data_IF_214075871805
#
_entry.id   IF_214075871805
#
_cell.length_a   1.000
_cell.length_b   1.000
_cell.length_c   1.000
_cell.angle_alpha   90.00
_cell.angle_beta   90.00
_cell.angle_gamma   90.00
#
_symmetry.space_group_name_H-M   'P 1'
#
loop_
_entity.id
_entity.type
_entity.pdbx_description
1 polymer ?
#
# COMPACT_ATOMS: atom_id res chain seq x y z
N UNK A 1 -10.67 1.46 11.34
CA UNK A 1 -9.54 2.54 11.19
C UNK A 1 -9.69 3.47 10.21
N UNK A 2 -9.86 4.60 9.72
CA UNK A 2 -10.01 5.73 8.48
C UNK A 2 -8.51 5.75 8.21
N UNK A 3 -8.09 5.85 7.09
CA UNK A 3 -6.95 5.75 6.48
C UNK A 3 -7.43 6.86 4.88
N UNK A 4 -6.58 7.72 5.61
CA UNK A 4 -7.16 9.44 4.56
C UNK A 4 -5.62 10.11 3.56
N UNK A 5 -5.31 10.04 2.44
CA UNK A 5 -4.88 11.05 1.96
C UNK A 5 -4.46 12.59 2.03
N UNK A 6 -6.06 13.39 2.42
CA UNK A 6 -5.98 14.11 2.85
C UNK A 6 -4.94 14.77 4.72
N UNK A 7 -4.57 15.74 4.19
CA UNK A 7 -3.78 16.10 5.78
C UNK A 7 -4.84 15.90 7.15
N UNK A 8 -5.80 16.85 6.82
CA UNK A 8 -6.65 16.45 7.94
C UNK A 8 -7.94 15.77 7.52
N UNK A 9 -8.50 15.61 9.02
CA UNK A 9 -9.61 15.04 9.06
C UNK A 9 -10.84 15.94 9.51
N UNK A 10 -11.79 16.60 8.07
CA UNK A 10 -12.63 17.41 8.38
C UNK A 10 -13.71 17.40 9.70
N UNK A 11 -13.43 18.36 10.81
CA UNK A 11 -14.62 17.83 11.67
C UNK A 11 -14.36 16.84 12.77
N UNK A 12 -12.65 15.99 12.97
CA UNK A 12 -12.14 15.84 14.07
C UNK A 12 -10.99 16.91 14.67
N UNK A 13 -11.07 16.41 16.09
CA UNK A 13 -9.73 16.83 16.57
C UNK A 13 -9.17 15.55 17.15
N UNK A 14 -7.49 15.62 17.02
CA UNK A 14 -7.12 14.36 17.10
C UNK A 14 -5.98 14.60 17.31
N UNK A 15 -4.71 14.00 18.44
CA UNK A 15 -3.33 14.44 18.68
C UNK A 15 -2.54 13.42 17.49
N UNK A 16 -1.61 13.82 17.49
CA UNK A 16 -0.47 13.17 16.15
C UNK A 16 0.45 12.17 17.08
N UNK A 17 0.45 10.86 16.76
CA UNK A 17 1.45 9.56 17.74
C UNK A 17 2.84 9.65 16.71
N UNK A 18 2.95 9.58 15.76
CA UNK A 18 3.66 9.21 14.91
C UNK A 18 3.45 8.71 13.39
N UNK A 19 4.87 8.24 13.08
CA UNK A 19 4.82 7.59 11.60
C UNK A 19 4.71 6.16 11.37
N UNK A 20 3.62 6.08 10.74
CA UNK A 20 3.14 4.21 10.43
C UNK A 20 3.64 3.80 9.09
N UNK A 21 4.05 2.17 8.65
CA UNK A 21 4.18 1.80 7.72
C UNK A 21 3.84 0.32 8.09
N UNK A 22 3.32 0.33 6.74
CA UNK A 22 3.83 -0.92 5.71
C UNK A 22 4.32 -1.38 4.53
N UNK A 23 4.94 -2.39 4.30
CA UNK A 23 6.07 -2.06 2.97
C UNK A 23 5.37 -4.51 2.83
N UNK A 24 5.68 -4.02 1.42
CA UNK A 24 5.67 -5.51 0.68
C UNK A 24 6.27 -5.53 -0.49
N UNK A 25 6.54 -7.08 -0.65
CA UNK A 25 7.51 -7.74 -2.12
C UNK A 25 6.82 -8.60 -2.56
N UNK A 26 6.66 -8.38 -3.90
CA UNK A 26 6.29 -9.56 -4.54
C UNK A 26 7.36 -9.73 -5.83
N UNK A 27 7.31 -11.06 -5.96
CA UNK A 27 7.75 -11.69 -7.04
C UNK A 27 6.86 -11.40 -8.57
N UNK A 28 7.68 -10.96 -9.87
CA UNK A 28 7.00 -10.95 -10.59
C UNK A 28 7.24 -12.21 -11.85
N UNK A 29 7.90 -13.38 -11.42
CA UNK A 29 7.79 -14.54 -11.54
C UNK A 29 6.71 -15.59 -11.25
N UNK A 30 6.24 -15.31 -9.95
CA UNK A 30 4.79 -16.09 -9.09
C UNK A 30 3.46 -15.81 -10.60
N UNK A 31 3.58 -14.68 -10.99
CA UNK A 31 2.19 -14.17 -11.70
C UNK A 31 2.91 -14.84 -13.06
N UNK A 32 3.96 -15.15 -13.91
CA UNK A 32 4.40 -15.12 -15.00
C UNK A 32 4.15 -16.90 -15.32
N UNK A 33 3.97 -17.75 -14.40
CA UNK A 33 3.21 -18.88 -15.03
C UNK A 33 1.56 -18.76 -14.99
N UNK A 34 1.09 -17.79 -14.81
CA UNK A 34 -0.82 -17.20 -15.20
C UNK A 34 -0.32 -16.42 -16.43
N UNK A 35 0.72 -15.72 -16.96
CA UNK A 35 0.90 -14.94 -17.72
C UNK A 35 1.26 -15.50 -19.59
N UNK A 36 1.61 -16.57 -18.94
CA UNK A 36 2.28 -17.65 -20.39
C UNK A 36 1.41 -17.99 -21.95
N UNK A 37 0.35 -17.66 -21.55
CA UNK A 37 -0.74 -17.41 -22.44
C UNK A 37 -1.35 -16.15 -22.96
N UNK A 38 -1.18 -15.31 -22.27
CA UNK A 38 -1.28 -13.59 -22.72
C UNK A 38 -0.44 -13.10 -23.61
N UNK A 39 -0.27 -14.12 -24.91
CA UNK A 39 0.71 -13.45 -25.77
C UNK A 39 -0.22 -11.89 -26.50
N UNK A 40 0.46 -11.26 -26.49
CA UNK A 40 0.23 -9.88 -27.67
C UNK A 40 -0.77 -9.29 -26.45
N UNK A 41 -0.34 -8.06 -25.78
CA UNK A 41 -0.99 -6.86 -25.76
C UNK A 41 0.06 -5.87 -26.37
N UNK A 42 0.21 -5.16 -27.32
CA UNK A 42 0.72 -4.06 -27.69
C UNK A 42 0.16 -3.22 -27.52
N UNK A 43 0.74 -1.79 -25.91
CA UNK A 43 -0.05 -0.75 -26.01
C UNK A 43 -0.85 -1.06 -24.78
N UNK A 44 -1.64 -1.88 -24.04
CA UNK A 44 -2.82 -1.79 -23.44
C UNK A 44 -2.18 -2.04 -21.70
N UNK A 45 -3.01 -2.42 -20.68
CA UNK A 45 -2.66 -2.79 -19.56
C UNK A 45 -2.11 -4.48 -19.19
N UNK A 46 -1.14 -4.58 -18.55
CA UNK A 46 -1.12 -6.56 -18.45
C UNK A 46 -1.87 -6.29 -16.91
N UNK A 47 -3.13 -7.03 -17.30
CA UNK A 47 -3.83 -7.28 -15.88
C UNK A 47 -2.94 -7.91 -14.94
N UNK A 48 -2.44 -8.94 -15.15
CA UNK A 48 -1.73 -10.05 -14.00
C UNK A 48 -0.92 -9.04 -13.53
N UNK A 49 -0.28 -7.99 -13.99
CA UNK A 49 0.59 -7.06 -13.18
C UNK A 49 -0.07 -6.26 -12.28
N UNK A 50 -1.20 -5.16 -12.79
CA UNK A 50 -2.60 -4.71 -12.40
C UNK A 50 -2.91 -5.49 -11.57
N UNK A 51 -3.11 -6.73 -11.27
CA UNK A 51 -3.70 -7.74 -10.04
C UNK A 51 -2.42 -7.61 -9.04
N UNK A 52 -1.13 -8.19 -9.64
CA UNK A 52 -0.15 -8.11 -8.51
C UNK A 52 0.36 -6.55 -7.75
N UNK A 53 -0.12 -5.61 -8.72
CA UNK A 53 -0.29 -4.36 -7.64
C UNK A 53 -1.32 -3.58 -7.00
N UNK A 54 -2.42 -4.49 -7.02
CA UNK A 54 -3.31 -4.17 -6.31
C UNK A 54 -3.38 -4.84 -5.44
N UNK A 55 -2.88 -6.07 -5.20
CA UNK A 55 -2.81 -7.32 -4.32
C UNK A 55 -1.61 -6.78 -3.34
N UNK A 56 -0.55 -6.19 -3.99
CA UNK A 56 0.03 -5.91 -3.21
C UNK A 56 0.22 -4.34 -2.34
N UNK A 57 -0.67 -3.26 -2.88
CA UNK A 57 -0.86 -2.14 -2.10
C UNK A 57 -2.27 -2.68 -1.01
N UNK A 58 -3.11 -3.64 -1.02
CA UNK A 58 -3.62 -4.04 -0.43
C UNK A 58 -3.27 -4.72 1.13
N UNK A 59 -2.14 -5.85 0.50
CA UNK A 59 -0.71 -6.11 2.04
C UNK A 59 -0.15 -4.82 2.49
N UNK A 60 0.31 -4.17 1.69
CA UNK A 60 0.67 -3.10 2.44
C UNK A 60 0.15 -2.01 3.12
N UNK A 61 -1.39 -1.57 2.70
CA UNK A 61 -2.39 -1.26 3.31
C UNK A 61 -2.75 -1.90 4.80
N UNK A 62 -3.09 -2.79 4.97
CA UNK A 62 -3.03 -4.00 5.97
C UNK A 62 -2.19 -4.01 6.92
N UNK A 63 -0.58 -4.20 6.29
CA UNK A 63 0.28 -4.14 7.54
C UNK A 63 0.42 -2.54 8.40
N UNK A 64 0.27 -1.59 7.43
CA UNK A 64 -0.32 0.31 7.57
C UNK A 64 -0.82 0.18 8.51
N UNK A 65 -2.00 -0.27 8.65
CA UNK A 65 -3.18 -0.96 9.75
C UNK A 65 -3.10 -1.50 10.99
N UNK A 66 -2.44 -2.12 10.64
CA UNK A 66 -1.82 -3.18 11.89
C UNK A 66 -0.81 -2.37 13.13
N UNK A 67 0.54 -1.99 11.98
CA UNK A 67 0.93 -1.04 12.79
C UNK A 67 0.87 0.16 13.62
N UNK A 68 -0.54 0.84 12.83
CA UNK A 68 -1.40 1.73 13.69
C UNK A 68 -1.93 1.50 15.07
N UNK A 69 -2.65 0.44 14.51
CA UNK A 69 -3.74 -0.49 15.64
C UNK A 69 -2.34 -0.83 16.59
N UNK A 70 -1.03 -1.03 16.66
CA UNK A 70 -0.43 -1.23 17.75
C UNK A 70 0.44 -0.53 18.49
N UNK A 71 -0.07 0.99 17.73
CA UNK A 71 0.60 2.51 18.30
C UNK A 71 -0.77 3.15 19.06
N UNK A 72 -1.85 2.47 18.76
CA UNK A 72 -3.27 2.58 19.87
C UNK A 72 -3.75 4.12 18.91
N UNK A 73 -3.94 3.73 17.55
CA UNK A 73 -3.81 5.05 16.52
C UNK A 73 -5.38 4.96 16.46
N UNK A 74 -6.79 6.04 16.06
CA UNK A 74 -7.66 5.79 15.27
C UNK A 74 -7.77 5.47 13.97
N UNK A 75 -6.98 6.03 13.45
CA UNK A 75 -6.68 6.85 12.04
C UNK A 75 -5.39 7.24 11.80
N UNK A 76 -4.86 7.10 10.30
CA UNK A 76 -4.15 7.59 9.45
C UNK A 76 -4.18 9.03 8.65
N UNK A 77 -3.62 9.57 8.78
CA UNK A 77 -4.08 10.68 7.98
C UNK A 77 -2.35 11.04 6.48
N UNK A 78 -2.31 11.90 5.79
CA UNK A 78 -1.49 11.88 4.51
C UNK A 78 -0.67 10.66 3.99
N UNK A 79 -1.69 9.86 4.03
CA UNK A 79 -0.97 8.28 3.51
C UNK A 79 -0.48 8.07 1.81
N UNK A 80 0.47 7.98 2.06
CA UNK A 80 1.30 7.62 0.86
C UNK A 80 1.69 6.50 0.22
N UNK A 81 2.09 6.13 -1.00
CA UNK A 81 2.86 5.17 -1.55
C UNK A 81 3.55 5.26 -1.96
N UNK A 82 4.69 4.56 -1.94
CA UNK A 82 5.90 4.60 -3.01
C UNK A 82 6.02 3.26 -3.50
N UNK A 83 6.52 2.87 -4.44
CA UNK A 83 6.55 1.40 -4.95
C UNK A 83 7.80 1.64 -5.91
N UNK A 84 8.84 0.49 -5.85
CA UNK A 84 9.56 0.38 -6.68
C UNK A 84 10.35 -1.42 -7.33
N UNK A 85 11.24 -1.56 -8.56
CA UNK A 85 11.57 -2.73 -8.13
C UNK A 85 12.56 -2.73 -7.72
N UNK A 86 12.84 -4.35 -7.39
CA UNK A 86 13.87 -4.71 -6.77
C UNK A 86 14.65 -5.66 -7.70
N UNK A 87 16.00 -5.03 -8.41
CA UNK A 87 16.51 -5.74 -9.49
C UNK A 87 15.35 -6.41 -10.68
N UNK A 88 15.44 -7.13 -11.35
CA UNK A 88 14.80 -7.46 -12.18
C UNK A 88 13.08 -8.23 -12.48
N UNK A 89 13.23 -8.89 -11.25
CA UNK A 89 12.30 -9.93 -10.81
C UNK A 89 11.14 -9.64 -9.77
N UNK A 90 11.59 -8.48 -8.71
CA UNK A 90 10.60 -7.88 -8.08
C UNK A 90 9.73 -6.43 -7.78
N UNK A 91 8.81 -6.47 -7.13
CA UNK A 91 8.45 -5.46 -6.75
C UNK A 91 8.31 -4.91 -5.65
N UNK A 92 8.71 -3.84 -5.48
CA UNK A 92 8.10 -3.16 -3.55
C UNK A 92 7.09 -2.57 -3.87
N UNK A 93 6.45 -2.39 -2.47
CA UNK A 93 5.30 -1.62 -2.52
C UNK A 93 5.58 -1.10 -0.69
N UNK A 94 5.75 0.74 -0.41
CA UNK A 94 5.20 0.90 0.73
C UNK A 94 4.14 1.88 1.23
N UNK A 95 3.02 1.49 2.20
CA UNK A 95 1.97 2.39 2.44
C UNK A 95 2.56 2.96 3.26
N UNK A 96 3.07 4.43 3.90
CA UNK A 96 2.82 5.24 4.92
C UNK A 96 2.57 6.69 5.51
N UNK A 97 2.07 6.70 6.36
CA UNK A 97 1.50 7.98 6.71
C UNK A 97 1.62 8.55 8.18
N UNK A 98 0.67 9.55 8.63
CA UNK A 98 0.93 9.69 10.25
C UNK A 98 -0.25 9.52 10.85
N UNK A 99 0.40 8.36 12.02
CA UNK A 99 -1.07 7.86 12.83
C UNK A 99 -1.15 8.81 14.24
N UNK A 100 -2.74 9.15 14.07
CA UNK A 100 -3.31 9.98 14.88
C UNK A 100 -4.26 9.36 15.68
N UNK A 101 -4.79 10.40 17.01
CA UNK A 101 -5.19 9.40 17.70
C UNK A 101 -6.93 10.66 18.44
N UNK A 102 -8.21 10.46 18.17
CA UNK A 102 -9.14 11.15 18.52
C UNK A 102 -8.87 11.76 19.64
N UNK A 103 -9.40 12.88 20.37
CA UNK A 103 -9.91 13.58 21.68
C UNK A 103 -11.17 12.53 22.11
#
# INVERSE_FOLDING_TARGET
MLITTTEAIPGKDYEVIGEVFGLTTQSKNVFKNIGANLKNIVGGEIKAYTEMLEESREKAIERLKQNAKDMGADAVVMMRFDSGSIGTDMQSVAAYGTAVKYK
#
